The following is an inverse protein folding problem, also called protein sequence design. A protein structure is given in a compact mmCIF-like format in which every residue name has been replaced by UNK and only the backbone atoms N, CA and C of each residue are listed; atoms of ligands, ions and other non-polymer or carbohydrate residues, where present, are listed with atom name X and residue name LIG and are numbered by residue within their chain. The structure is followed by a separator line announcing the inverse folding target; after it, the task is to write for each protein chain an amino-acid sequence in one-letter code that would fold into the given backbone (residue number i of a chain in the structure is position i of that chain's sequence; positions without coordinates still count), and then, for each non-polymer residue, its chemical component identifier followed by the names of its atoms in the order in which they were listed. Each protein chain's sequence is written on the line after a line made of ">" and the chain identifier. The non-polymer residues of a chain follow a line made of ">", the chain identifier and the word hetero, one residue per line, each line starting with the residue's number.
data_IF_116158661965
#
_entry.id   IF_116158661965
#
_cell.length_a   1.000
_cell.length_b   1.000
_cell.length_c   1.000
_cell.angle_alpha   90.00
_cell.angle_beta   90.00
_cell.angle_gamma   90.00
#
_symmetry.space_group_name_H-M   'P 1'
#
loop_
_entity.id
_entity.type
_entity.pdbx_description
1 polymer ?
#
# COMPACT_ATOMS: atom_id res chain seq x y z
N UNK A 1 4.58 -20.50 -31.71
CA UNK A 1 3.99 -18.97 -31.52
C UNK A 1 2.00 -18.99 -31.68
N UNK A 2 1.42 -20.24 -32.41
CA UNK A 2 0.08 -19.90 -32.34
C UNK A 2 -0.23 -20.61 -31.24
N UNK A 3 0.03 -21.13 -30.84
CA UNK A 3 -0.44 -21.61 -29.61
C UNK A 3 -0.32 -20.46 -27.76
N UNK A 4 0.44 -19.85 -28.43
CA UNK A 4 1.12 -18.53 -27.29
C UNK A 4 0.24 -17.71 -27.24
N UNK A 5 -0.20 -17.55 -29.16
CA UNK A 5 -1.59 -16.56 -29.12
C UNK A 5 -2.46 -16.47 -29.11
N UNK A 6 -3.15 -17.88 -29.21
CA UNK A 6 -4.76 -18.62 -28.26
C UNK A 6 -4.18 -18.23 -27.11
N UNK A 7 -3.56 -18.82 -26.23
CA UNK A 7 -3.56 -18.79 -24.93
C UNK A 7 -4.41 -17.19 -24.16
N UNK A 8 -3.40 -16.38 -25.28
CA UNK A 8 -3.28 -14.93 -24.46
C UNK A 8 -4.22 -13.77 -25.54
N UNK A 9 -4.98 -14.45 -25.89
CA UNK A 9 -6.31 -14.06 -26.52
C UNK A 9 -7.05 -13.14 -25.48
N UNK A 10 -7.22 -11.75 -26.34
CA UNK A 10 -8.07 -10.92 -25.82
C UNK A 10 -9.01 -10.12 -26.95
N UNK A 11 -8.31 -8.61 -26.31
CA UNK A 11 -9.52 -7.20 -27.29
C UNK A 11 -8.15 -7.35 -28.72
N UNK A 12 -9.32 -7.85 -29.92
CA UNK A 12 -8.51 -7.58 -31.20
C UNK A 12 -8.81 -5.94 -31.67
N UNK A 13 -9.39 -5.22 -31.38
CA UNK A 13 -9.28 -3.54 -31.89
C UNK A 13 -8.20 -3.15 -31.50
N UNK A 14 -7.66 -3.14 -30.02
CA UNK A 14 -6.61 -2.64 -29.34
C UNK A 14 -5.47 -3.64 -28.85
N UNK A 15 -4.09 -3.27 -28.17
CA UNK A 15 -3.11 -3.75 -27.74
C UNK A 15 -2.44 -2.58 -26.98
N UNK A 16 -1.69 -3.22 -25.96
CA UNK A 16 -0.38 -2.27 -25.07
C UNK A 16 0.74 -2.53 -25.44
N UNK A 17 1.60 -1.54 -25.78
CA UNK A 17 3.14 -1.80 -25.19
C UNK A 17 3.59 -0.57 -24.44
N UNK A 18 4.69 -1.07 -24.07
CA UNK A 18 5.64 -0.21 -23.10
C UNK A 18 6.78 0.63 -24.24
N UNK A 19 7.00 1.58 -24.34
CA UNK A 19 7.80 2.25 -25.05
C UNK A 19 8.54 2.85 -23.79
N UNK A 20 10.27 2.52 -23.84
CA UNK A 20 11.36 3.38 -23.37
C UNK A 20 11.22 4.37 -23.47
N UNK A 21 11.33 5.37 -22.95
CA UNK A 21 11.31 6.96 -23.06
C UNK A 21 13.43 7.84 -23.23
N UNK A 22 13.82 6.50 -23.32
CA UNK A 22 15.41 7.05 -22.89
C UNK A 22 15.27 7.87 -21.49
N UNK A 23 14.76 8.57 -21.07
CA UNK A 23 15.08 9.22 -19.43
C UNK A 23 14.84 8.28 -18.70
N UNK A 24 15.94 8.58 -17.51
CA UNK A 24 15.99 7.86 -16.18
C UNK A 24 15.98 8.08 -15.11
N UNK A 25 15.51 7.18 -14.38
CA UNK A 25 15.13 8.23 -13.09
C UNK A 25 16.36 8.51 -12.10
N UNK A 26 16.37 9.09 -10.59
CA UNK A 26 16.80 9.89 -10.03
C UNK A 26 18.03 8.33 -9.38
N UNK A 27 17.17 7.62 -9.38
CA UNK A 27 17.53 6.49 -9.18
C UNK A 27 18.52 4.97 -10.32
N UNK A 28 17.92 5.76 -11.41
CA UNK A 28 19.31 4.88 -12.38
C UNK A 28 18.01 4.46 -12.96
N UNK A 29 16.81 3.97 -12.72
CA UNK A 29 15.91 3.45 -13.84
C UNK A 29 15.56 4.07 -14.72
N UNK A 30 14.77 2.96 -16.17
CA UNK A 30 14.92 3.33 -17.34
C UNK A 30 13.11 3.67 -17.41
N UNK A 31 13.00 4.59 -17.62
CA UNK A 31 11.57 5.33 -17.57
C UNK A 31 10.50 4.16 -18.35
N UNK A 32 9.70 4.25 -18.94
CA UNK A 32 9.08 3.49 -19.96
C UNK A 32 7.73 4.07 -19.79
N UNK A 33 6.76 4.18 -20.80
CA UNK A 33 5.45 4.54 -20.73
C UNK A 33 4.24 3.98 -21.20
N UNK A 34 3.53 3.34 -20.97
CA UNK A 34 2.24 2.51 -21.25
C UNK A 34 1.36 3.17 -22.10
N UNK A 35 1.66 2.26 -23.33
CA UNK A 35 0.74 3.63 -24.46
C UNK A 35 -0.34 2.01 -25.06
N UNK A 36 -1.58 2.14 -25.19
CA UNK A 36 -2.52 1.88 -25.89
C UNK A 36 -2.50 2.21 -27.46
N UNK A 37 -2.32 1.23 -28.20
CA UNK A 37 -2.59 1.18 -29.63
C UNK A 37 -4.19 0.54 -29.73
N UNK A 38 -4.71 1.08 -31.12
CA UNK A 38 -6.23 1.10 -31.07
C UNK A 38 -6.18 0.71 -32.72
N UNK A 39 -5.42 -0.77 -32.89
CA UNK A 39 -5.48 -1.25 -33.87
C UNK A 39 -5.36 -2.87 -33.66
N UNK A 40 -5.57 -3.76 -34.68
CA UNK A 40 -5.39 -5.28 -34.43
C UNK A 40 -3.84 -5.15 -34.28
N UNK A 41 -4.31 -6.12 -33.48
CA UNK A 41 -2.68 -7.11 -33.14
C UNK A 41 -2.11 -8.22 -34.44
N UNK A 42 -1.47 -7.22 -35.36
CA UNK A 42 -0.92 -8.22 -36.03
C UNK A 42 0.25 -9.77 -35.46
N UNK A 43 0.62 -10.50 -36.21
CA UNK A 43 1.25 -11.61 -36.17
C UNK A 43 2.68 -11.66 -35.86
N UNK A 44 3.54 -10.11 -36.45
CA UNK A 44 4.76 -10.43 -36.25
C UNK A 44 4.89 -9.37 -35.05
N UNK A 45 4.21 -8.77 -33.98
CA UNK A 45 4.12 -8.00 -33.06
C UNK A 45 4.22 -9.72 -31.69
N UNK A 46 3.42 -10.86 -32.33
CA UNK A 46 3.50 -11.65 -31.11
C UNK A 46 5.15 -12.72 -31.39
N UNK A 47 5.67 -12.42 -32.62
CA UNK A 47 6.66 -13.23 -32.93
C UNK A 47 8.29 -12.05 -32.56
N UNK A 48 7.90 -10.62 -32.71
CA UNK A 48 9.01 -9.53 -32.34
C UNK A 48 8.39 -9.63 -30.66
N UNK A 49 7.69 -10.23 -29.68
CA UNK A 49 7.64 -10.43 -28.09
C UNK A 49 8.29 -11.53 -27.90
N UNK A 50 8.29 -12.71 -28.58
CA UNK A 50 8.99 -14.03 -28.11
C UNK A 50 10.60 -13.61 -28.61
N UNK A 51 10.64 -12.99 -29.62
CA UNK A 51 12.53 -12.87 -30.12
C UNK A 51 12.76 -11.64 -29.30
N UNK A 52 12.20 -10.85 -28.50
CA UNK A 52 12.38 -10.13 -27.32
C UNK A 52 12.56 -8.39 -27.83
N UNK A 53 12.41 -8.44 -29.03
CA UNK A 53 12.12 -7.13 -29.79
C UNK A 53 11.17 -5.87 -29.04
N UNK A 54 12.35 -5.13 -28.80
CA UNK A 54 11.21 -3.68 -28.41
C UNK A 54 10.27 -3.22 -29.30
N UNK A 55 9.08 -2.63 -28.92
CA UNK A 55 8.42 -2.41 -27.50
C UNK A 55 7.87 -3.93 -27.04
N UNK A 56 7.57 -4.57 -26.13
CA UNK A 56 7.32 -5.36 -25.57
C UNK A 56 5.65 -5.45 -26.08
N UNK A 57 4.74 -6.29 -26.25
CA UNK A 57 3.63 -6.67 -26.38
C UNK A 57 2.46 -6.44 -25.03
N UNK A 58 1.70 -6.26 -25.06
CA UNK A 58 0.71 -6.55 -23.78
C UNK A 58 -0.80 -6.67 -24.49
N UNK A 59 -1.54 -7.45 -24.16
CA UNK A 59 -2.82 -7.32 -24.10
C UNK A 59 -3.80 -7.40 -23.40
N UNK A 60 -4.76 -6.79 -23.97
CA UNK A 60 -5.95 -6.22 -22.96
C UNK A 60 -6.97 -7.63 -22.87
N UNK A 61 -6.82 -8.23 -21.39
CA UNK A 61 -8.02 -9.63 -21.23
C UNK A 61 -9.24 -9.08 -22.09
N UNK A 62 -10.04 -8.33 -21.54
CA UNK A 62 -11.55 -8.42 -22.19
C UNK A 62 -11.67 -8.15 -23.80
N UNK A 63 -12.39 -9.09 -24.15
CA UNK A 63 -12.71 -8.14 -26.15
C UNK A 63 -14.24 -7.27 -25.87
N UNK A 64 -14.43 -7.11 -26.81
CA UNK A 64 -15.85 -6.38 -27.31
C UNK A 64 -16.71 -6.90 -27.16
N UNK A 65 -17.29 -8.90 -26.81
CA UNK A 65 -18.41 -9.05 -26.51
C UNK A 65 -18.32 -9.03 -24.66
N UNK A 66 -17.23 -8.80 -24.06
CA UNK A 66 -16.73 -8.80 -22.41
C UNK A 66 -16.67 -9.69 -21.72
N UNK A 67 -15.82 -11.03 -22.88
CA UNK A 67 -15.56 -11.74 -22.39
C UNK A 67 -14.21 -11.80 -22.49
N UNK A 68 -13.68 -13.04 -21.81
CA UNK A 68 -11.70 -13.09 -21.32
C UNK A 68 -11.73 -14.69 -21.57
N UNK A 69 -10.28 -15.10 -21.95
CA UNK A 69 -9.83 -16.48 -21.84
C UNK A 69 -8.97 -16.55 -21.42
N UNK A 70 -8.39 -15.11 -20.23
CA UNK A 70 -7.32 -15.30 -19.39
C UNK A 70 -7.47 -14.11 -18.32
N UNK A 71 -6.90 -13.81 -17.22
CA UNK A 71 -6.80 -13.30 -15.79
C UNK A 71 -5.83 -12.76 -15.08
N UNK A 72 -5.36 -12.06 -14.62
CA UNK A 72 -4.56 -12.76 -13.75
C UNK A 72 -4.67 -11.24 -12.71
N UNK A 73 -3.75 -11.79 -11.20
CA UNK A 73 -3.93 -11.11 -10.16
C UNK A 73 -2.32 -10.64 -10.04
N UNK A 74 -2.31 -9.37 -10.22
CA UNK A 74 -0.96 -8.62 -10.36
C UNK A 74 -0.38 -7.93 -8.79
N UNK A 75 0.93 -9.24 -8.39
CA UNK A 75 1.24 -8.72 -7.13
C UNK A 75 2.75 -7.90 -7.93
N UNK A 76 2.60 -6.83 -6.84
CA UNK A 76 3.66 -5.85 -7.26
C UNK A 76 4.23 -5.90 -5.54
N UNK A 77 4.83 -7.17 -5.24
CA UNK A 77 5.93 -6.97 -3.95
C UNK A 77 7.21 -6.95 -4.54
N UNK A 78 8.40 -6.10 -4.05
CA UNK A 78 9.78 -6.28 -4.11
C UNK A 78 10.07 -7.61 -3.57
N UNK A 79 11.20 -8.44 -3.72
CA UNK A 79 11.83 -9.72 -3.11
C UNK A 79 10.95 -10.70 -2.58
N UNK A 80 9.53 -11.18 -3.40
CA UNK A 80 8.29 -12.19 -3.10
C UNK A 80 9.53 -13.62 -3.40
N UNK A 81 9.21 -14.46 -2.27
CA UNK A 81 9.27 -15.66 -2.47
C UNK A 81 8.17 -16.38 -3.51
N UNK A 82 8.52 -16.73 -4.89
CA UNK A 82 7.45 -17.21 -5.93
C UNK A 82 7.55 -18.82 -5.29
N UNK A 83 8.42 -19.32 -4.87
CA UNK A 83 8.21 -20.88 -4.43
C UNK A 83 7.17 -21.30 -3.25
N UNK A 84 6.98 -19.78 -2.48
CA UNK A 84 5.73 -19.96 -1.04
C UNK A 84 4.72 -19.73 -2.01
N UNK A 85 4.84 -18.73 -2.88
CA UNK A 85 3.50 -18.55 -3.63
C UNK A 85 2.81 -19.37 -4.15
N UNK A 86 3.70 -20.19 -4.82
CA UNK A 86 2.83 -21.32 -5.66
C UNK A 86 2.61 -22.68 -4.46
N UNK A 87 3.38 -22.79 -3.58
CA UNK A 87 3.34 -23.72 -2.27
C UNK A 87 1.55 -23.11 -1.98
N UNK A 88 1.34 -21.92 -1.67
CA UNK A 88 0.16 -21.27 -0.84
C UNK A 88 -1.00 -21.90 -2.09
N UNK A 89 -0.69 -21.20 -3.65
CA UNK A 89 -1.67 -21.40 -4.42
C UNK A 89 -2.27 -22.91 -4.64
N UNK A 90 -1.25 -23.83 -4.88
CA UNK A 90 -1.29 -25.49 -4.47
C UNK A 90 -1.93 -25.73 -3.50
N UNK A 91 -1.69 -25.01 -2.31
CA UNK A 91 -2.47 -25.54 -0.99
C UNK A 91 -3.93 -25.73 -0.86
N UNK A 92 -4.08 -24.54 -1.54
CA UNK A 92 -5.68 -23.89 -1.42
C UNK A 92 -6.19 -24.44 -2.41
N UNK A 93 -5.64 -25.17 -3.58
CA UNK A 93 -5.86 -25.62 -4.72
C UNK A 93 -6.61 -24.78 -5.49
N UNK A 94 -5.90 -23.54 -6.13
CA UNK A 94 -6.69 -22.85 -6.82
C UNK A 94 -6.06 -23.23 -8.08
N UNK A 95 -6.74 -22.88 -9.07
CA UNK A 95 -5.87 -23.18 -10.54
C UNK A 95 -5.41 -22.53 -11.05
N UNK A 96 -4.62 -21.65 -10.21
CA UNK A 96 -3.14 -20.67 -10.87
C UNK A 96 -1.84 -20.74 -11.08
N UNK A 97 -1.53 -20.12 -12.08
CA UNK A 97 -0.03 -20.19 -12.68
C UNK A 97 0.43 -18.98 -12.44
N UNK A 98 1.58 -19.34 -11.58
CA UNK A 98 2.75 -18.48 -10.89
C UNK A 98 3.76 -18.35 -12.14
N UNK A 99 3.97 -17.06 -12.56
CA UNK A 99 5.11 -16.19 -13.62
C UNK A 99 5.70 -15.20 -12.51
N UNK A 100 7.26 -14.95 -12.58
CA UNK A 100 7.51 -13.97 -12.23
C UNK A 100 7.20 -12.35 -13.10
N UNK A 101 7.09 -11.64 -12.65
CA UNK A 101 6.82 -10.24 -13.21
C UNK A 101 8.23 -9.77 -13.31
N UNK A 102 8.26 -8.70 -14.83
CA UNK A 102 9.71 -8.08 -14.75
C UNK A 102 10.43 -7.24 -13.04
N UNK A 103 9.42 -6.89 -12.64
CA UNK A 103 10.23 -6.40 -11.09
C UNK A 103 10.28 -6.93 -9.80
N UNK A 104 9.99 -8.14 -10.27
CA UNK A 104 10.40 -8.95 -9.42
C UNK A 104 9.27 -9.76 -8.20
N UNK A 105 8.28 -9.11 -8.71
CA UNK A 105 7.01 -9.87 -8.14
C UNK A 105 6.41 -10.78 -8.69
N UNK A 106 4.63 -11.01 -9.11
CA UNK A 106 4.49 -12.12 -9.36
C UNK A 106 3.05 -11.94 -10.14
N UNK A 107 2.85 -12.24 -11.25
CA UNK A 107 1.32 -12.56 -11.92
C UNK A 107 1.06 -13.86 -11.87
N UNK A 108 -0.14 -13.84 -11.56
CA UNK A 108 -1.02 -15.41 -11.08
C UNK A 108 -1.94 -15.53 -12.27
N UNK A 109 -1.69 -15.94 -13.12
CA UNK A 109 -2.64 -16.33 -14.37
C UNK A 109 -4.02 -17.16 -14.16
N UNK A 110 -5.01 -16.99 -13.94
CA UNK A 110 -6.44 -18.15 -14.82
C UNK A 110 -6.58 -17.88 -16.02
N UNK A 111 -6.18 -19.01 -16.24
CA UNK A 111 -6.78 -19.26 -17.78
C UNK A 111 -8.00 -20.52 -17.91
N UNK A 112 -8.78 -20.00 -19.22
CA UNK A 112 -9.89 -20.82 -19.30
C UNK A 112 -9.81 -21.51 -21.14
N UNK A 113 -10.25 -22.50 -21.29
CA UNK A 113 -10.06 -22.99 -22.50
C UNK A 113 -11.04 -22.67 -23.27
N UNK A 114 -11.72 -21.63 -22.92
CA UNK A 114 -12.96 -20.99 -23.82
C UNK A 114 -13.46 -19.49 -23.06
N UNK A 115 -13.75 -18.65 -23.90
CA UNK A 115 -14.22 -17.38 -23.48
C UNK A 115 -15.01 -17.16 -22.61
N UNK A 116 -14.88 -16.62 -21.45
CA UNK A 116 -15.50 -16.37 -20.05
C UNK A 116 -16.11 -14.96 -19.88
N UNK A 117 -17.29 -14.79 -19.28
CA UNK A 117 -17.36 -13.64 -19.43
C UNK A 117 -16.30 -12.59 -17.72
N UNK A 118 -15.70 -11.41 -18.56
CA UNK A 118 -14.80 -10.89 -17.59
C UNK A 118 -15.62 -10.82 -16.19
N UNK A 119 -16.91 -10.68 -16.06
CA UNK A 119 -17.44 -10.34 -14.49
C UNK A 119 -17.00 -11.84 -13.41
N UNK A 120 -17.46 -13.02 -14.24
CA UNK A 120 -16.70 -14.39 -13.77
C UNK A 120 -15.33 -14.00 -13.51
N UNK A 121 -14.66 -14.19 -14.30
CA UNK A 121 -13.16 -14.42 -14.27
C UNK A 121 -12.75 -12.96 -13.04
N UNK A 122 -13.47 -11.68 -13.36
CA UNK A 122 -12.24 -10.93 -11.96
C UNK A 122 -13.06 -11.01 -10.81
N UNK A 123 -14.39 -11.84 -10.54
CA UNK A 123 -15.05 -12.17 -9.46
C UNK A 123 -14.19 -13.10 -8.22
N UNK A 124 -14.08 -14.22 -9.03
CA UNK A 124 -12.95 -15.30 -9.19
C UNK A 124 -11.73 -14.95 -8.87
N UNK A 125 -10.97 -14.14 -9.36
CA UNK A 125 -9.26 -13.70 -8.75
C UNK A 125 -9.50 -12.98 -7.56
N UNK A 126 -10.72 -11.81 -7.62
CA UNK A 126 -10.71 -11.05 -5.96
C UNK A 126 -10.85 -12.03 -4.75
N UNK A 127 -11.25 -12.95 -5.54
CA UNK A 127 -11.75 -13.98 -4.16
C UNK A 127 -10.69 -14.79 -3.51
N UNK A 128 -9.68 -15.88 -5.05
CA UNK A 128 -8.65 -15.75 -4.89
C UNK A 128 -7.56 -15.18 -4.03
N UNK A 129 -7.29 -14.15 -4.89
CA UNK A 129 -6.29 -13.08 -4.15
C UNK A 129 -6.60 -12.25 -2.93
N UNK A 130 -8.04 -12.56 -2.08
CA UNK A 130 -8.10 -12.24 -1.00
C UNK A 130 -7.76 -13.39 -0.03
N UNK A 131 -8.07 -14.50 -0.45
CA UNK A 131 -7.97 -16.05 0.41
C UNK A 131 -6.29 -15.99 0.31
N UNK A 132 -5.54 -15.87 -0.55
CA UNK A 132 -3.77 -15.87 -0.83
C UNK A 132 -3.34 -14.47 0.41
N UNK A 133 -4.24 -13.89 0.92
CA UNK A 133 -3.81 -12.91 1.30
C UNK A 133 -3.28 -11.46 0.32
N UNK A 134 -3.62 -11.86 -0.70
CA UNK A 134 -3.39 -10.60 -1.59
C UNK A 134 -4.41 -9.57 -2.30
N UNK A 135 -5.24 -9.44 -1.22
CA UNK A 135 -6.30 -8.92 -1.83
C UNK A 135 -6.47 -6.93 -1.86
N UNK A 136 -5.00 -6.84 -1.87
CA UNK A 136 -4.98 -5.42 -2.52
C UNK A 136 -4.24 -5.35 -3.89
N UNK A 137 -4.46 -6.45 -4.07
CA UNK A 137 -3.62 -6.22 -5.90
C UNK A 137 -4.48 -6.11 -6.66
N UNK A 138 -3.81 -5.67 -7.76
CA UNK A 138 -4.39 -5.68 -9.57
C UNK A 138 -4.68 -6.87 -9.97
N UNK A 139 -6.42 -6.52 -10.27
CA UNK A 139 -7.44 -7.86 -11.13
C UNK A 139 -7.48 -7.57 -12.56
N UNK A 140 -6.59 -8.40 -13.54
CA UNK A 140 -6.79 -8.34 -14.96
C UNK A 140 -7.60 -9.10 -15.52
N UNK A 141 -8.89 -8.82 -16.38
CA UNK A 141 -9.53 -7.87 -16.36
C UNK A 141 -9.87 -6.61 -15.27
N UNK A 142 -9.14 -5.40 -15.48
CA UNK A 142 -9.84 -4.49 -14.99
C UNK A 142 -11.12 -3.97 -14.92
N UNK A 143 -11.83 -4.41 -15.86
CA UNK A 143 -13.10 -3.61 -16.32
C UNK A 143 -13.85 -5.04 -16.72
N UNK A 144 -15.13 -4.62 -16.25
CA UNK A 144 -15.97 -6.08 -16.65
C UNK A 144 -16.84 -5.95 -17.62
N UNK A 145 -17.02 -4.70 -18.20
CA UNK A 145 -17.74 -4.10 -19.72
C UNK A 145 -17.15 -2.94 -19.90
N UNK A 146 -16.70 -3.44 -21.00
CA UNK A 146 -16.51 -2.06 -22.09
C UNK A 146 -17.48 -1.67 -23.13
N UNK A 147 -17.70 -0.63 -23.67
CA UNK A 147 -18.13 0.17 -24.04
C UNK A 147 -17.96 0.75 -25.50
N UNK A 148 -17.65 -0.30 -26.49
CA UNK A 148 -17.00 -0.27 -27.56
C UNK A 148 -17.77 1.12 -28.48
N UNK A 149 -18.80 1.16 -28.35
CA UNK A 149 -19.33 2.89 -29.01
C UNK A 149 -18.79 4.06 -28.30
N UNK A 150 -17.99 3.69 -27.00
CA UNK A 150 -17.53 5.03 -26.30
C UNK A 150 -15.79 5.27 -26.72
N UNK A 151 -15.79 4.17 -27.34
CA UNK A 151 -14.52 4.12 -27.56
C UNK A 151 -13.37 3.32 -26.61
N UNK A 152 -14.17 3.01 -25.77
CA UNK A 152 -13.67 2.01 -24.46
C UNK A 152 -12.32 0.81 -24.98
N UNK A 153 -11.47 0.41 -24.21
CA UNK A 153 -10.65 -0.43 -25.00
C UNK A 153 -10.16 -1.36 -23.96
N UNK A 154 -10.77 -1.16 -22.63
CA UNK A 154 -9.80 -1.75 -21.07
C UNK A 154 -8.51 -1.57 -20.75
N UNK A 155 -8.01 -2.19 -19.84
CA UNK A 155 -6.31 -2.16 -19.73
C UNK A 155 -5.57 -3.46 -20.07
N UNK A 156 -4.39 -2.78 -20.35
CA UNK A 156 -3.78 -4.01 -20.95
C UNK A 156 -2.61 -4.41 -19.57
N UNK A 157 -2.34 -5.99 -19.92
CA UNK A 157 -1.15 -6.12 -18.84
C UNK A 157 -0.06 -6.70 -20.03
N UNK A 158 0.84 -6.57 -19.80
CA UNK A 158 2.51 -6.89 -20.28
C UNK A 158 2.76 -8.30 -20.25
N UNK A 159 2.91 -9.08 -21.57
CA UNK A 159 2.61 -10.73 -21.69
C UNK A 159 3.85 -11.07 -21.15
N UNK A 160 4.21 -12.64 -20.16
CA UNK A 160 5.24 -13.09 -20.10
C UNK A 160 6.11 -13.53 -21.36
N UNK A 161 7.28 -13.90 -21.05
CA UNK A 161 7.76 -14.53 -22.05
C UNK A 161 8.56 -13.62 -23.73
N UNK A 162 8.89 -12.70 -22.72
CA UNK A 162 9.52 -11.67 -23.76
C UNK A 162 11.01 -11.71 -24.22
N UNK A 163 11.25 -12.05 -25.00
CA UNK A 163 12.76 -12.88 -24.98
C UNK A 163 12.75 -13.68 -24.87
N UNK A 164 11.69 -14.82 -24.76
CA UNK A 164 11.56 -16.20 -24.67
C UNK A 164 12.18 -16.37 -23.37
N UNK A 165 12.95 -17.76 -23.08
CA UNK A 165 13.46 -17.92 -21.70
C UNK A 165 14.57 -16.95 -20.82
N UNK A 166 15.09 -16.14 -21.96
CA UNK A 166 16.05 -15.33 -21.45
C UNK A 166 15.93 -13.91 -20.85
N UNK A 167 14.18 -13.86 -20.81
CA UNK A 167 13.22 -12.74 -20.65
C UNK A 167 13.37 -12.94 -18.92
N UNK A 168 12.95 -11.84 -18.01
CA UNK A 168 12.73 -11.87 -17.13
C UNK A 168 10.95 -12.29 -16.39
N UNK A 169 10.10 -12.41 -17.35
CA UNK A 169 9.00 -12.97 -17.32
C UNK A 169 8.67 -14.18 -17.72
N UNK A 170 8.51 -15.10 -16.75
CA UNK A 170 8.10 -16.79 -16.78
C UNK A 170 7.68 -17.44 -15.74
N UNK A 171 6.62 -18.19 -16.16
CA UNK A 171 6.16 -19.54 -15.23
C UNK A 171 7.44 -20.34 -14.88
N UNK A 172 7.29 -20.99 -13.41
CA UNK A 172 8.03 -21.85 -12.98
C UNK A 172 7.52 -23.51 -13.26
N UNK A 173 8.61 -24.29 -13.19
CA UNK A 173 8.43 -25.89 -13.01
C UNK A 173 7.83 -26.10 -11.55
N UNK A 174 7.12 -27.01 -11.06
CA UNK A 174 6.97 -27.84 -9.79
C UNK A 174 8.25 -27.74 -8.81
N UNK A 175 9.78 -27.86 -9.59
CA UNK A 175 10.85 -27.86 -8.52
C UNK A 175 11.27 -26.04 -8.23
N UNK A 176 10.64 -25.10 -9.12
CA UNK A 176 11.12 -23.36 -9.10
C UNK A 176 11.81 -23.51 -9.87
N UNK A 177 12.11 -24.23 -10.81
CA UNK A 177 13.35 -23.54 -11.86
C UNK A 177 12.06 -22.67 -13.33
N UNK A 178 13.10 -22.06 -14.36
CA UNK A 178 11.96 -21.42 -14.94
C UNK A 178 11.61 -22.13 -16.37
N UNK A 179 10.43 -22.46 -16.26
CA UNK A 179 9.75 -23.14 -17.44
C UNK A 179 10.21 -22.67 -18.69
N UNK A 180 10.54 -23.50 -19.70
CA UNK A 180 10.74 -22.61 -20.98
C UNK A 180 9.22 -22.62 -21.57
N UNK A 181 9.05 -22.27 -23.11
CA UNK A 181 7.57 -22.15 -23.72
C UNK A 181 6.90 -23.36 -23.85
N UNK A 182 8.11 -24.20 -24.27
CA UNK A 182 6.90 -25.50 -24.39
C UNK A 182 6.73 -26.34 -23.38
N UNK A 183 7.60 -25.76 -22.07
CA UNK A 183 6.96 -26.55 -20.86
C UNK A 183 5.93 -25.64 -19.99
N UNK A 184 5.60 -24.15 -21.00
CA UNK A 184 4.38 -23.47 -20.15
C UNK A 184 3.28 -24.42 -20.72
N UNK A 185 3.82 -24.50 -22.21
CA UNK A 185 1.85 -25.07 -22.70
C UNK A 185 2.25 -26.26 -21.97
N UNK A 186 2.76 -27.14 -21.61
CA UNK A 186 2.45 -28.49 -20.96
C UNK A 186 1.30 -28.11 -19.48
N UNK A 187 1.89 -26.74 -19.07
CA UNK A 187 1.47 -26.09 -17.46
C UNK A 187 -0.15 -25.93 -18.06
N UNK A 188 -0.39 -25.00 -18.93
CA UNK A 188 -1.35 -24.60 -19.53
C UNK A 188 -2.52 -25.31 -19.84
N UNK A 189 -2.30 -26.43 -20.47
CA UNK A 189 -2.70 -27.79 -20.92
C UNK A 189 -3.20 -28.51 -19.68
N UNK A 190 -2.66 -28.63 -18.45
CA UNK A 190 -2.88 -29.32 -17.28
C UNK A 190 -3.95 -28.00 -16.43
N UNK A 191 -3.53 -27.04 -16.38
CA UNK A 191 -3.94 -26.09 -15.49
C UNK A 191 -5.29 -25.07 -15.66
N UNK A 192 -5.75 -25.05 -17.68
CA UNK A 192 -6.61 -24.17 -18.17
C UNK A 192 -7.95 -25.14 -17.59
N UNK A 193 -9.03 -24.27 -17.02
CA UNK A 193 -9.95 -24.81 -16.81
C UNK A 193 -11.15 -24.50 -17.44
N UNK A 194 -12.16 -25.00 -17.47
CA UNK A 194 -13.51 -24.48 -18.82
C UNK A 194 -14.21 -23.90 -17.93
N UNK A 195 -15.04 -23.20 -18.30
CA UNK A 195 -16.24 -22.45 -17.83
C UNK A 195 -16.93 -22.91 -16.82
N UNK A 196 -17.20 -24.15 -16.91
CA UNK A 196 -18.03 -24.54 -15.45
C UNK A 196 -16.90 -24.67 -14.49
N UNK A 197 -16.05 -25.32 -14.72
CA UNK A 197 -14.90 -25.49 -13.40
C UNK A 197 -14.45 -24.02 -12.97
N UNK A 198 -14.38 -23.16 -13.77
CA UNK A 198 -13.95 -21.57 -12.83
C UNK A 198 -15.24 -20.82 -12.34
N UNK A 199 -16.68 -21.45 -13.03
CA UNK A 199 -17.69 -21.27 -12.18
C UNK A 199 -18.12 -22.15 -10.82
N UNK A 200 -17.25 -23.17 -10.83
CA UNK A 200 -17.39 -24.15 -9.63
C UNK A 200 -16.49 -23.88 -8.36
N UNK A 201 -15.46 -22.73 -9.53
CA UNK A 201 -14.51 -22.78 -7.90
C UNK A 201 -14.79 -22.01 -6.93
N UNK A 202 -15.12 -22.62 -5.96
CA UNK A 202 -15.76 -22.65 -4.73
C UNK A 202 -14.27 -22.36 -3.61
N UNK A 203 -14.07 -20.94 -3.96
CA UNK A 203 -13.26 -20.79 -2.80
C UNK A 203 -14.07 -20.73 -1.86
N UNK A 204 -13.75 -22.11 -1.09
CA UNK A 204 -13.88 -22.22 0.35
C UNK A 204 -13.50 -20.84 1.15
N UNK A 205 -14.80 -20.40 1.16
CA UNK A 205 -14.55 -19.26 2.38
C UNK A 205 -14.11 -20.71 3.32
N UNK A 206 -13.35 -20.98 3.61
CA UNK A 206 -12.54 -21.47 4.79
C UNK A 206 -13.52 -20.67 5.83
N UNK A 207 -14.39 -21.52 6.17
CA UNK A 207 -15.15 -21.49 7.51
C UNK A 207 -13.47 -21.52 7.70
N UNK A 208 -12.65 -20.45 8.04
CA UNK A 208 -11.87 -19.72 8.79
C UNK A 208 -13.63 -19.40 9.58
N UNK A 209 -13.79 -20.97 10.31
CA UNK A 209 -14.77 -20.44 11.69
C UNK A 209 -13.56 -19.39 11.98
N UNK A 210 -14.14 -17.93 11.97
CA UNK A 210 -13.22 -17.13 12.73
C UNK A 210 -12.75 -17.52 14.11
N UNK A 211 -11.64 -18.12 13.77
CA UNK A 211 -10.51 -18.96 14.86
C UNK A 211 -10.47 -17.55 15.32
N UNK A 212 -11.39 -17.42 16.02
CA UNK A 212 -12.00 -16.45 17.16
C UNK A 212 -10.49 -15.55 16.84
N UNK A 213 -10.40 -14.49 16.38
CA UNK A 213 -8.94 -13.55 15.78
C UNK A 213 -8.56 -13.52 17.36
N UNK A 214 -7.39 -14.41 18.19
CA UNK A 214 -7.36 -14.42 19.18
C UNK A 214 -7.42 -13.11 19.82
N UNK A 215 -7.02 -11.67 19.17
CA UNK A 215 -7.46 -10.42 19.63
C UNK A 215 -7.73 -9.54 18.28
N UNK A 216 -9.10 -9.91 18.05
CA UNK A 216 -10.45 -9.58 17.39
C UNK A 216 -9.91 -7.94 16.79
N UNK A 217 -9.86 -7.90 15.38
CA UNK A 217 -8.92 -6.50 15.11
C UNK A 217 -7.90 -5.43 15.48
N UNK A 218 -7.21 -6.77 16.41
CA UNK A 218 -5.86 -6.44 16.70
C UNK A 218 -4.79 -5.98 16.00
N UNK A 219 -3.29 -6.12 16.70
CA UNK A 219 -2.11 -6.26 15.71
C UNK A 219 -2.23 -7.67 15.16
N UNK A 220 -1.83 -7.78 13.87
CA UNK A 220 -1.43 -9.17 13.24
C UNK A 220 -0.34 -10.02 13.44
N UNK A 221 1.07 -9.34 14.27
CA UNK A 221 1.64 -9.84 14.73
C UNK A 221 0.87 -10.42 16.24
N UNK A 222 0.46 -9.87 17.11
CA UNK A 222 -0.73 -10.63 18.43
C UNK A 222 -1.18 -11.60 17.71
N UNK A 223 -1.92 -12.02 17.03
CA UNK A 223 -2.75 -12.62 16.33
C UNK A 223 -1.82 -14.54 15.61
N UNK A 224 -0.67 -14.15 15.32
CA UNK A 224 0.26 -14.76 14.98
C UNK A 224 0.80 -15.60 15.42
N UNK A 225 1.19 -14.84 16.75
CA UNK A 225 1.99 -15.05 17.64
C UNK A 225 1.28 -15.91 18.81
N UNK A 226 0.34 -15.58 18.51
CA UNK A 226 -1.15 -16.98 19.83
C UNK A 226 -1.11 -18.02 19.24
N UNK A 227 -0.77 -18.24 18.12
CA UNK A 227 -0.94 -19.81 17.55
C UNK A 227 0.17 -21.03 18.18
N UNK A 228 1.13 -19.97 18.43
CA UNK A 228 1.88 -21.02 19.04
C UNK A 228 2.31 -20.76 20.71
N UNK A 229 1.49 -19.44 21.38
CA UNK A 229 1.81 -19.01 22.63
C UNK A 229 2.66 -18.35 22.46
N UNK A 230 2.86 -17.98 23.73
CA UNK A 230 4.33 -16.82 24.18
C UNK A 230 4.95 -17.87 25.25
N UNK A 231 6.36 -18.40 24.64
CA UNK A 231 7.22 -19.16 25.53
C UNK A 231 7.99 -18.41 27.01
N UNK A 232 8.70 -19.10 27.63
CA UNK A 232 9.69 -18.55 28.82
C UNK A 232 10.60 -17.16 27.78
N UNK A 233 11.05 -16.17 28.50
CA UNK A 233 11.79 -15.33 28.21
C UNK A 233 11.27 -14.32 27.00
N UNK A 234 9.75 -14.82 26.21
CA UNK A 234 9.19 -13.71 25.59
C UNK A 234 7.73 -13.07 26.39
N UNK A 235 7.19 -13.04 27.10
CA UNK A 235 6.07 -14.07 27.66
C UNK A 235 5.46 -12.38 28.34
N UNK A 236 6.93 -11.46 29.33
CA UNK A 236 6.30 -10.22 29.99
C UNK A 236 6.22 -9.41 28.87
N UNK A 237 7.25 -9.35 27.64
CA UNK A 237 7.07 -8.49 26.64
C UNK A 237 5.77 -8.65 25.73
N UNK A 238 5.47 -10.02 25.50
CA UNK A 238 4.29 -10.00 24.86
C UNK A 238 2.80 -9.85 25.78
N UNK A 239 3.08 -9.79 27.08
CA UNK A 239 1.64 -9.80 27.92
C UNK A 239 1.43 -8.33 28.27
N UNK A 240 2.75 -7.54 28.36
CA UNK A 240 3.09 -5.84 27.65
C UNK A 240 1.50 -5.36 26.32
N UNK A 241 2.43 -6.02 25.43
CA UNK A 241 1.36 -5.73 24.42
C UNK A 241 0.05 -6.56 24.08
N UNK A 242 -0.04 -7.42 24.58
CA UNK A 242 -1.56 -8.07 24.87
C UNK A 242 -2.34 -6.64 25.95
N UNK A 243 -1.61 -6.70 27.10
CA UNK A 243 -2.34 -5.61 27.61
C UNK A 243 -2.80 -3.83 27.03
N UNK A 244 -1.72 -3.55 25.89
CA UNK A 244 -2.04 -2.48 25.13
C UNK A 244 -3.21 -2.66 24.71
N UNK A 245 -3.27 -3.77 23.72
CA UNK A 245 -4.54 -4.13 23.02
C UNK A 245 -5.79 -4.52 23.78
N UNK A 246 -5.91 -5.04 24.86
CA UNK A 246 -6.91 -5.07 25.82
C UNK A 246 -7.49 -3.60 26.91
N UNK A 247 -6.42 -2.34 26.63
CA UNK A 247 -6.90 -1.21 26.82
C UNK A 247 -7.19 -0.68 25.75
N UNK A 248 -7.32 -1.12 24.80
CA UNK A 248 -8.22 -0.45 23.37
C UNK A 248 -9.36 -0.89 23.37
N UNK A 249 -9.31 -2.40 23.18
CA UNK A 249 -10.63 -2.79 23.05
C UNK A 249 -11.41 -3.33 23.63
N UNK A 250 -11.12 -3.49 25.33
CA UNK A 250 -12.02 -3.43 25.80
C UNK A 250 -11.84 -2.05 27.35
N UNK A 251 -12.30 -0.68 27.17
CA UNK A 251 -11.68 0.20 27.72
C UNK A 251 -12.60 -0.33 29.13
N UNK A 252 -13.39 -1.12 29.76
CA UNK A 252 -14.20 -0.89 30.97
C UNK A 252 -13.75 -1.81 31.66
N UNK A 253 -13.25 -3.06 30.94
CA UNK A 253 -12.83 -4.31 31.75
C UNK A 253 -11.38 -5.01 31.53
N UNK A 254 -10.94 -3.79 30.90
CA UNK A 254 -9.16 -4.47 30.14
C UNK A 254 -8.29 -4.96 31.04
N UNK A 255 -8.28 -4.99 32.75
CA UNK A 255 -7.44 -5.32 33.61
C UNK A 255 -7.95 -6.68 34.06
N UNK A 256 -9.04 -7.32 33.83
CA UNK A 256 -9.77 -8.65 33.82
C UNK A 256 -8.95 -9.34 32.82
N UNK A 257 -9.76 -8.91 31.69
CA UNK A 257 -9.21 -9.08 30.19
C UNK A 257 -7.10 -9.76 29.97
N UNK A 258 -6.68 -8.84 30.44
CA UNK A 258 -5.07 -9.01 30.62
C UNK A 258 -5.28 -10.73 31.06
N UNK A 259 -5.92 -10.92 32.38
CA UNK A 259 -5.33 -11.61 33.65
C UNK A 259 -5.85 -12.67 32.92
N UNK A 260 -7.19 -13.09 31.88
CA UNK A 260 -8.10 -14.18 31.09
C UNK A 260 -6.59 -14.43 30.14
N UNK A 261 -6.01 -13.19 29.10
CA UNK A 261 -5.14 -13.73 27.83
C UNK A 261 -3.68 -13.94 28.31
N UNK A 262 -3.75 -13.60 29.78
CA UNK A 262 -2.09 -14.50 30.50
C UNK A 262 -2.58 -16.16 30.90
N UNK A 263 -3.39 -16.62 30.89
CA UNK A 263 -3.66 -18.01 31.44
C UNK A 263 -3.86 -18.79 29.59
N UNK A 264 -4.41 -17.90 29.13
CA UNK A 264 -5.04 -18.59 27.61
C UNK A 264 -3.75 -18.83 26.66
N UNK A 265 -2.85 -17.83 27.02
CA UNK A 265 -1.97 -17.22 25.58
C UNK A 265 -0.33 -17.35 26.47
N UNK A 266 0.13 -17.15 27.41
CA UNK A 266 1.07 -17.17 28.27
C UNK A 266 1.40 -18.85 28.34
N UNK A 267 3.02 -19.12 28.31
CA UNK A 267 3.10 -20.76 28.53
C UNK A 267 4.27 -20.62 29.19
N UNK A 268 4.52 -20.98 30.69
CA UNK A 268 3.30 -21.29 31.48
C UNK A 268 2.86 -19.62 31.77
N UNK A 269 1.69 -19.83 32.17
CA UNK A 269 1.43 -17.99 32.89
C UNK A 269 2.34 -17.46 33.91
N UNK A 270 2.18 -16.09 33.41
CA UNK A 270 2.82 -15.30 34.14
C UNK A 270 1.77 -15.02 35.65
N UNK A 271 2.77 -15.31 36.66
CA UNK A 271 2.02 -14.92 38.11
C UNK A 271 1.32 -13.96 38.60
N UNK A 272 0.49 -13.94 39.06
CA UNK A 272 -0.39 -12.54 39.53
C UNK A 272 -0.17 -11.53 39.98
N UNK A 273 1.17 -11.25 40.22
CA UNK A 273 2.24 -10.18 40.73
C UNK A 273 2.63 -9.59 39.85
N UNK A 274 3.12 -10.52 38.89
CA UNK A 274 4.00 -10.22 37.70
C UNK A 274 2.65 -9.45 36.83
N UNK A 275 1.54 -10.34 36.02
CA UNK A 275 0.14 -9.81 35.51
C UNK A 275 0.09 -8.33 36.40
N UNK A 276 0.13 -7.89 37.94
CA UNK A 276 -0.08 -6.69 37.65
C UNK A 276 0.81 -5.28 37.99
N UNK A 277 2.35 -6.25 37.76
CA UNK A 277 3.05 -5.56 37.59
C UNK A 277 3.10 -4.83 36.06
N UNK A 278 2.63 -5.16 34.92
CA UNK A 278 2.60 -5.38 33.55
C UNK A 278 1.23 -4.46 33.66
N UNK A 279 0.23 -4.56 33.79
CA UNK A 279 -1.44 -3.56 34.34
C UNK A 279 -0.99 -2.06 34.61
N UNK A 280 0.49 -2.21 35.79
CA UNK A 280 0.46 -0.67 36.16
C UNK A 280 1.85 0.17 35.03
N UNK A 281 2.52 -0.92 34.84
CA UNK A 281 3.40 -0.28 33.64
C UNK A 281 2.37 0.40 32.73
N UNK A 282 1.16 -0.01 31.85
CA UNK A 282 0.41 -0.08 31.05
C UNK A 282 -0.56 1.60 31.64
N UNK A 283 -0.85 1.73 32.52
CA UNK A 283 -1.82 2.91 33.37
C UNK A 283 -0.65 4.30 32.81
N UNK A 284 0.60 3.88 33.55
CA UNK A 284 1.33 4.99 33.15
C UNK A 284 1.32 6.13 32.08
N UNK A 285 1.29 6.95 31.99
CA UNK A 285 1.43 8.15 31.06
C UNK A 285 2.39 7.99 30.21
N UNK A 286 1.95 7.49 28.98
CA UNK A 286 3.20 7.17 27.62
C UNK A 286 3.58 6.11 27.80
N UNK A 287 3.26 5.10 28.42
CA UNK A 287 3.41 3.56 28.26
C UNK A 287 2.32 2.79 27.74
N UNK A 288 1.40 3.62 27.23
CA UNK A 288 -0.29 2.69 26.47
C UNK A 288 0.13 2.56 24.66
N UNK A 289 1.41 2.13 24.29
CA UNK A 289 1.68 2.30 22.84
C UNK A 289 2.46 0.70 22.66
N UNK A 290 2.06 0.04 22.03
CA UNK A 290 2.79 -1.28 21.63
C UNK A 290 4.57 -1.22 21.61
N UNK A 291 4.84 -2.16 21.89
CA UNK A 291 6.74 -2.18 21.81
C UNK A 291 7.00 -2.83 20.55
N UNK A 292 6.94 -2.40 19.33
CA UNK A 292 6.74 -3.09 18.21
C UNK A 292 7.89 -3.41 17.49
N UNK A 293 9.46 -2.68 18.02
CA UNK A 293 10.86 -2.91 18.37
C UNK A 293 11.58 -3.73 18.87
N UNK A 294 10.67 -4.25 20.13
CA UNK A 294 11.18 -5.69 20.95
C UNK A 294 10.47 -7.00 20.67
N UNK A 295 11.28 -7.88 20.76
CA UNK A 295 10.95 -9.39 20.81
C UNK A 295 9.83 -9.77 21.81
N UNK A 296 9.06 -10.52 21.63
CA UNK A 296 8.87 -11.60 20.10
C UNK A 296 8.12 -10.27 19.02
N UNK A 297 7.87 -9.36 19.46
CA UNK A 297 6.52 -8.88 17.99
C UNK A 297 7.55 -8.18 16.85
N UNK A 298 8.56 -8.12 17.55
CA UNK A 298 9.40 -7.08 15.99
C UNK A 298 9.77 -8.34 14.84
N UNK A 299 9.91 -9.82 15.34
CA UNK A 299 10.09 -10.67 14.24
C UNK A 299 8.76 -11.06 13.48
N UNK A 300 7.98 -10.64 13.48
CA UNK A 300 6.52 -11.02 12.97
C UNK A 300 6.01 -9.26 12.81
N UNK A 301 6.06 -8.96 13.04
CA UNK A 301 5.46 -7.27 12.89
C UNK A 301 5.31 -7.05 11.52
N UNK A 302 4.34 -6.52 11.31
CA UNK A 302 3.58 -6.21 9.73
C UNK A 302 2.75 -4.63 9.79
N UNK A 303 3.95 -3.22 9.65
CA UNK A 303 3.15 -2.72 10.09
C UNK A 303 1.91 -1.69 9.39
N UNK A 304 2.36 -2.12 8.19
CA UNK A 304 1.03 -1.59 7.14
C UNK A 304 -0.47 -2.39 7.11
N UNK A 305 -0.19 -3.82 7.41
CA UNK A 305 -1.22 -4.26 7.79
C UNK A 305 -2.31 -3.79 9.52
N UNK A 306 -1.20 -3.72 10.15
CA UNK A 306 -1.41 -3.07 11.67
C UNK A 306 -2.37 -1.84 11.64
N UNK A 307 -1.69 -0.99 10.92
CA UNK A 307 -2.62 0.55 10.80
C UNK A 307 -3.73 0.04 10.67
N UNK A 308 -4.30 -0.71 9.65
CA UNK A 308 -5.47 -0.77 9.25
C UNK A 308 -6.43 -0.82 10.39
N UNK A 309 -6.11 -1.98 11.30
CA UNK A 309 -6.51 -2.48 12.28
C UNK A 309 -7.10 -1.61 13.65
N UNK A 310 -8.35 -1.70 13.84
CA UNK A 310 -9.26 -0.50 15.19
C UNK A 310 -8.02 -0.67 15.79
N UNK A 311 -8.04 -2.13 16.74
CA UNK A 311 -7.02 -2.08 17.69
C UNK A 311 -5.17 -2.04 17.72
N UNK A 312 -4.78 -1.85 16.35
CA UNK A 312 -3.50 -2.14 15.87
C UNK A 312 -2.97 -0.65 16.45
N UNK A 313 -1.87 -0.40 16.25
CA UNK A 313 -0.98 1.06 16.27
C UNK A 313 -1.48 2.07 16.03
N UNK A 314 -2.96 1.69 14.88
CA UNK A 314 -3.18 3.13 14.15
C UNK A 314 -2.08 3.86 12.95
N UNK A 315 -2.64 4.61 12.18
CA UNK A 315 -1.87 6.06 12.43
C UNK A 315 -1.86 6.21 13.44
N UNK A 316 -0.73 6.29 13.73
CA UNK A 316 0.07 7.77 14.26
C UNK A 316 -1.04 8.58 14.14
N UNK A 317 -2.37 9.31 14.69
CA UNK A 317 -2.69 10.47 14.55
C UNK A 317 -1.48 11.98 14.11
N UNK A 318 -0.63 11.71 13.05
CA UNK A 318 0.26 12.93 12.86
C UNK A 318 -0.65 14.22 13.38
N UNK A 319 -0.76 14.40 14.68
CA UNK A 319 -1.45 15.36 15.19
C UNK A 319 -0.90 16.57 14.46
N UNK A 320 -1.79 17.12 14.27
CA UNK A 320 -1.63 18.44 13.19
C UNK A 320 -1.16 19.35 14.50
N UNK A 321 0.65 19.50 14.28
CA UNK A 321 1.36 20.41 15.27
C UNK A 321 0.17 21.44 15.58
N UNK A 322 0.75 22.33 16.64
CA UNK A 322 -0.04 23.59 17.55
C UNK A 322 0.07 24.59 16.40
N UNK A 323 -1.13 25.13 16.04
CA UNK A 323 -1.08 26.16 14.92
C UNK A 323 -2.14 27.44 15.68
N UNK A 324 -1.14 28.00 16.14
CA UNK A 324 -1.50 29.41 16.92
C UNK A 324 -1.78 30.56 15.92
N UNK A 325 -0.97 31.53 16.11
CA UNK A 325 -1.25 32.89 15.41
C UNK A 325 -0.69 33.06 14.20
N UNK A 326 -1.67 33.44 13.26
CA UNK A 326 -1.26 33.86 11.79
C UNK A 326 -1.28 35.14 11.59
N UNK A 327 -0.58 35.52 11.36
CA UNK A 327 -0.10 37.12 10.94
C UNK A 327 0.02 37.45 9.62
N UNK A 328 -0.68 38.64 8.90
CA UNK A 328 -0.39 39.10 8.11
C UNK A 328 0.46 40.83 7.75
N UNK A 329 1.52 40.35 7.53
CA UNK A 329 2.44 41.49 7.19
C UNK A 329 1.61 42.89 5.72
N UNK A 330 1.12 43.87 5.59
CA UNK A 330 0.53 44.37 4.77
C UNK A 330 1.76 45.23 3.72
N UNK A 331 2.87 44.30 3.80
CA UNK A 331 3.96 44.78 2.56
C UNK A 331 3.27 44.61 1.15
N UNK A 332 4.32 45.04 -0.13
CA UNK A 332 4.08 44.68 -1.24
C UNK A 332 5.03 44.17 -1.85
N UNK A 333 5.33 42.36 -2.13
CA UNK A 333 4.07 41.53 -2.07
C UNK A 333 3.94 41.38 -0.22
N UNK A 334 2.44 41.12 -0.02
CA UNK A 334 2.05 40.70 1.16
C UNK A 334 2.97 39.25 2.01
N UNK A 335 3.53 39.22 3.27
CA UNK A 335 4.38 38.29 3.93
C UNK A 335 3.34 37.92 4.94
N UNK A 336 3.80 36.51 4.93
CA UNK A 336 2.74 35.69 5.80
C UNK A 336 3.58 34.74 6.42
N UNK A 337 3.08 34.98 8.10
CA UNK A 337 3.85 34.36 9.51
C UNK A 337 2.84 33.65 10.35
N UNK A 338 3.01 32.40 10.49
CA UNK A 338 2.66 31.19 10.96
C UNK A 338 3.40 30.60 12.51
N UNK A 339 2.52 30.85 13.86
CA UNK A 339 3.31 30.23 14.58
C UNK A 339 3.04 28.94 14.84
N UNK A 340 4.01 27.88 14.62
CA UNK A 340 3.52 26.49 14.68
C UNK A 340 4.70 25.56 15.81
N UNK A 341 4.16 25.23 16.95
CA UNK A 341 4.85 24.49 17.90
C UNK A 341 5.74 25.98 18.46
N UNK A 342 5.23 27.06 18.56
CA UNK A 342 6.71 28.16 18.67
C UNK A 342 7.56 28.60 18.14
N UNK A 343 7.34 27.84 16.57
CA UNK A 343 8.37 28.18 15.83
C UNK A 343 7.61 29.27 14.35
N UNK A 344 7.92 30.28 13.88
CA UNK A 344 7.68 31.13 13.03
C UNK A 344 8.29 30.57 11.84
N UNK A 345 6.97 30.35 11.34
CA UNK A 345 7.20 29.69 9.99
C UNK A 345 6.53 31.33 9.16
N UNK A 346 6.78 31.15 7.92
CA UNK A 346 7.07 32.13 6.76
C UNK A 346 6.11 31.28 5.64
N UNK A 347 5.03 31.71 5.00
CA UNK A 347 4.06 31.09 4.32
C UNK A 347 3.84 31.90 3.09
N UNK A 348 4.15 31.27 2.02
CA UNK A 348 3.29 32.14 0.87
C UNK A 348 1.97 31.89 1.07
N UNK A 349 0.64 32.54 0.08
CA UNK A 349 -0.34 32.77 0.35
C UNK A 349 -0.86 31.10 -0.54
N UNK A 350 -0.22 30.64 -1.32
CA UNK A 350 -0.58 29.65 -1.45
C UNK A 350 -0.37 28.08 -1.07
N UNK A 351 0.65 28.17 -0.26
CA UNK A 351 1.31 27.27 0.66
C UNK A 351 0.00 27.37 1.76
N UNK A 352 -0.71 28.32 2.55
CA UNK A 352 -1.69 28.43 2.74
C UNK A 352 -3.02 27.81 2.67
N UNK A 353 -2.89 28.00 1.21
CA UNK A 353 -4.28 26.92 0.57
C UNK A 353 -4.43 25.49 0.36
N UNK A 354 -2.92 25.03 0.39
CA UNK A 354 -2.69 23.86 -0.08
C UNK A 354 -2.25 23.21 0.79
N UNK A 355 -2.76 22.20 1.32
CA UNK A 355 -2.20 21.54 2.47
C UNK A 355 -0.86 20.65 1.91
N UNK A 356 -0.29 20.34 0.95
CA UNK A 356 0.59 19.57 0.70
C UNK A 356 1.59 20.69 0.63
N UNK A 357 1.54 21.67 0.29
CA UNK A 357 2.73 22.55 0.08
C UNK A 357 2.89 23.36 1.42
N UNK A 358 1.60 23.11 2.68
CA UNK A 358 1.98 23.81 3.96
C UNK A 358 2.63 23.01 4.65
N UNK A 359 2.65 21.24 4.70
CA UNK A 359 3.35 20.40 5.34
C UNK A 359 4.79 20.19 5.23
N UNK A 360 5.02 20.51 3.68
CA UNK A 360 6.24 20.71 2.87
C UNK A 360 6.89 22.18 3.72
N UNK A 361 6.60 23.37 3.31
CA UNK A 361 7.07 24.63 4.62
C UNK A 361 7.00 24.23 5.63
N UNK A 362 6.57 23.75 6.38
CA UNK A 362 6.69 23.36 7.61
C UNK A 362 7.75 22.09 8.01
N UNK A 363 7.98 21.32 7.06
CA UNK A 363 9.25 20.17 6.94
C UNK A 363 10.36 20.99 6.78
N UNK A 364 10.65 22.19 5.76
CA UNK A 364 11.61 22.89 5.10
C UNK A 364 12.21 23.93 6.39
N UNK A 365 11.21 24.70 6.82
CA UNK A 365 11.51 25.54 7.63
C UNK A 365 11.62 25.43 9.39
N UNK A 366 10.58 24.19 9.72
CA UNK A 366 10.60 24.38 11.45
C UNK A 366 11.37 22.42 11.33
N UNK A 367 11.78 21.86 10.66
CA UNK A 367 11.82 20.11 10.93
C UNK A 367 10.45 19.79 11.18
N UNK A 368 9.08 20.21 10.96
CA UNK A 368 7.91 19.29 11.43
C UNK A 368 7.34 18.63 10.79
N UNK A 369 7.06 17.72 10.90
CA UNK A 369 5.81 16.91 9.34
C UNK A 369 4.80 16.43 10.52
N UNK A 370 3.71 17.54 9.50
CA UNK A 370 2.83 17.52 9.73
C UNK A 370 1.83 16.52 8.59
N UNK A 371 0.50 15.96 9.12
CA UNK A 371 -0.31 14.95 8.36
C UNK A 371 -0.78 15.82 6.90
N UNK A 372 -0.74 14.98 5.93
CA UNK A 372 -1.53 15.16 4.45
C UNK A 372 -2.25 14.75 4.99
N UNK A 373 -3.40 15.96 4.84
CA UNK A 373 -4.95 16.04 4.88
C UNK A 373 -5.69 16.09 3.56
N UNK A 374 -7.09 15.81 3.35
CA UNK A 374 -8.01 16.20 2.25
C UNK A 374 -8.00 18.18 2.26
N UNK A 375 -7.92 18.48 1.43
CA UNK A 375 -7.97 19.81 0.73
C UNK A 375 -9.33 20.81 1.88
N UNK A 376 -10.29 20.05 1.45
CA UNK A 376 -11.85 20.27 2.43
C UNK A 376 -11.42 20.19 3.60
N UNK A 377 -11.06 19.53 4.33
CA UNK A 377 -10.59 19.39 5.65
C UNK A 377 -9.64 20.21 6.18
N UNK A 378 -8.67 20.39 5.81
CA UNK A 378 -7.34 21.16 5.80
C UNK A 378 -8.31 22.81 6.21
N UNK A 379 -9.33 23.42 4.76
CA UNK A 379 -9.89 24.88 4.64
C UNK A 379 -11.15 24.69 6.08
N UNK A 380 -11.93 24.05 6.12
CA UNK A 380 -12.81 24.50 7.31
C UNK A 380 -12.53 23.72 8.58
N UNK A 381 -11.87 22.95 8.98
CA UNK A 381 -11.18 22.38 10.12
C UNK A 381 -9.76 23.73 10.83
N UNK A 382 -8.93 24.10 9.50
CA UNK A 382 -7.66 24.77 10.67
C UNK A 382 -7.56 25.87 9.55
N UNK A 383 -7.74 26.47 7.90
CA UNK A 383 -7.38 27.32 7.91
C UNK A 383 -8.51 28.71 8.05
N UNK A 384 -10.13 28.04 8.31
CA UNK A 384 -10.88 29.24 8.42
C UNK A 384 -10.66 29.64 9.66
N UNK A 385 -10.99 28.58 11.19
CA UNK A 385 -10.07 29.41 12.33
C UNK A 385 -8.93 30.24 11.99
N UNK A 386 -7.93 29.86 11.27
CA UNK A 386 -6.72 31.01 11.46
C UNK A 386 -7.08 32.10 10.86
N UNK A 387 -7.63 32.36 9.83
CA UNK A 387 -8.27 33.34 9.20
C UNK A 387 -9.44 34.09 10.05
N UNK A 388 -9.96 33.58 10.79
CA UNK A 388 -10.91 34.29 11.35
C UNK A 388 -9.99 35.18 12.63
N UNK A 389 -8.97 34.31 13.07
CA UNK A 389 -8.13 35.24 14.26
C UNK A 389 -6.99 35.66 13.44
N UNK A 390 -6.82 35.81 12.42
CA UNK A 390 -5.68 36.98 11.38
C UNK A 390 -5.60 38.18 12.27
N UNK A 391 -4.10 38.39 12.48
CA UNK A 391 -3.51 39.07 12.70
C UNK A 391 -2.78 40.12 11.71
N UNK A 392 -3.42 41.52 11.34
CA UNK A 392 -2.58 42.32 10.35
C UNK A 392 -1.92 43.42 10.93
N UNK A 393 -0.51 43.71 10.70
CA UNK A 393 0.66 44.47 10.81
C UNK A 393 1.21 45.60 9.70
N UNK A 394 0.82 46.65 9.87
CA UNK A 394 1.72 47.22 8.79
C UNK A 394 3.58 47.39 8.87
N UNK A 395 3.88 46.89 7.85
CA UNK A 395 5.53 47.62 7.69
C UNK A 395 6.35 48.13 8.51
N UNK A 396 7.04 47.64 9.06
CA UNK A 396 8.25 48.46 9.90
C UNK A 396 8.51 49.98 9.20
N UNK A 397 8.50 50.27 7.51
CA UNK A 397 8.50 50.90 6.69
C UNK A 397 7.73 52.26 6.72
N UNK A 398 6.14 51.50 7.14
CA UNK A 398 5.28 52.22 7.10
C UNK A 398 4.76 52.83 8.51
N UNK A 399 5.69 52.70 10.02
CA UNK A 399 5.81 53.29 11.68
C UNK A 399 7.03 54.35 10.77
N UNK A 400 6.15 55.47 10.91
CA UNK A 400 6.63 57.13 10.83
C UNK A 400 8.69 56.95 11.73
N UNK A 401 9.55 56.87 10.48
CA UNK A 401 10.82 57.06 11.06
C UNK A 401 11.20 58.32 11.58
N UNK A 402 10.82 58.29 12.47
CA UNK A 402 11.41 59.60 13.24
C UNK A 402 10.51 59.20 14.94
N UNK A 403 10.55 57.90 15.26
CA UNK A 403 11.17 58.16 16.85
C UNK A 403 12.57 57.70 17.19
N UNK A 404 13.29 58.78 17.41
CA UNK A 404 14.52 58.69 17.59
C UNK A 404 15.08 57.77 18.48
N UNK A 405 14.07 57.23 19.98
CA UNK A 405 14.30 56.33 20.43
C UNK A 405 14.43 54.75 20.29
N UNK A 406 13.58 54.32 18.73
CA UNK A 406 13.83 53.05 18.34
C UNK A 406 14.98 52.76 17.97
N UNK A 407 16.00 53.78 17.71
CA UNK A 407 17.59 53.81 17.03
C UNK A 407 18.78 53.08 18.29
N UNK A 408 18.42 53.78 19.14
CA UNK A 408 19.08 53.31 20.32
C UNK A 408 19.06 52.20 20.34
N UNK A 409 18.61 51.16 20.52
CA UNK A 409 18.66 49.86 21.24
C UNK A 409 19.39 48.78 19.76
N UNK A 410 19.43 49.27 18.94
CA UNK A 410 20.12 48.33 17.68
C UNK A 410 21.87 48.42 17.40
N UNK A 411 22.74 49.97 18.26
CA UNK A 411 23.68 50.13 17.96
C UNK A 411 24.07 49.19 19.59
N UNK A 412 25.11 47.88 18.74
CA UNK A 412 25.87 46.94 19.12
C UNK A 412 26.58 47.77 20.22
N UNK A 413 27.24 47.58 21.34
CA UNK A 413 28.36 48.22 22.31
C UNK A 413 29.46 47.86 21.44
N UNK A 414 30.04 48.87 20.51
CA UNK A 414 31.41 48.66 19.87
C UNK A 414 32.39 48.27 20.98
N UNK A 415 32.61 47.71 22.01
CA UNK A 415 33.65 47.44 22.66
C UNK A 415 34.98 48.02 21.94
N UNK A 416 35.65 49.16 22.17
CA UNK A 416 36.73 49.37 22.06
C UNK A 416 38.01 48.50 23.09
N UNK A 417 39.11 48.11 22.41
CA UNK A 417 40.38 47.68 22.92
C UNK A 417 40.55 46.22 23.64
#
# INVERSE_FOLDING_TARGET
>A
MDKFKEIFEGNNSAYGIMRRTGEVTDKGKAVAKAQIKREKVVDYLWQDHLDGKDPALGIIPINENNMCRWGCIDIDEYNLDHLNVMRNVKGMGFPLVTFRSKSGGAHLFLFAKEFVPAILMQTKLKAMSEALGYGGSEIFPKQTEILVERGDTGNFLNLPYHGGVRGLRYTYKAGGEAANLEEFYTIYDEWAQTREQIEGITIREDTKTKKEEAFPDGPPCLNKLAIDGFGEGSRNNALFNVAVYCKKAHADDWENQVGMYNQKYMDPPLSYQEVQLVIKSVTRKGYDKYRCKEQPICSVCKPAQCRTKKHGVGFEEEQMPELDTLTKITSNPPQWFLNVDGTRVELKAEQLHNPNLFALALLEQADIVAPIMKAQDWREVYLKPLMSNLQTVEPLESLNPINPVSYTHLTLPTTLV
#
